data_IF_257534014785
#
_entry.id   IF_257534014785
#
_cell.length_a   1.000
_cell.length_b   1.000
_cell.length_c   1.000
_cell.angle_alpha   90.00
_cell.angle_beta   90.00
_cell.angle_gamma   90.00
#
_symmetry.space_group_name_H-M   'P 1'
#
loop_
_entity.id
_entity.type
_entity.pdbx_description
1 polymer ?
#
# COMPACT_ATOMS: atom_id res chain seq x y z
N UNK A 1 -37.77 -41.71 -4.65
CA UNK A 1 -38.02 -40.65 -3.41
C UNK A 1 -36.26 -40.63 -3.92
N UNK A 2 -35.87 -39.86 -3.98
CA UNK A 2 -34.29 -39.50 -3.87
C UNK A 2 -33.81 -38.37 -4.70
N UNK A 3 -34.08 -37.29 -4.87
CA UNK A 3 -33.90 -35.89 -5.61
C UNK A 3 -33.88 -34.75 -4.82
N UNK A 4 -34.35 -35.08 -3.56
CA UNK A 4 -34.47 -33.49 -2.67
C UNK A 4 -32.95 -32.70 -1.90
N UNK A 5 -32.03 -33.90 -1.83
CA UNK A 5 -30.98 -33.25 -0.79
C UNK A 5 -29.68 -32.73 -1.20
N UNK A 6 -29.50 -32.95 -2.70
CA UNK A 6 -28.18 -32.26 -3.21
C UNK A 6 -28.24 -31.15 -3.64
N UNK A 7 -29.62 -29.91 -3.44
CA UNK A 7 -29.48 -29.08 -3.77
C UNK A 7 -29.41 -28.32 -2.71
N UNK A 8 -29.76 -28.76 -1.36
CA UNK A 8 -29.53 -27.72 -0.51
C UNK A 8 -28.60 -26.43 -0.55
N UNK A 9 -26.98 -27.35 0.11
CA UNK A 9 -26.01 -26.46 -0.20
C UNK A 9 -25.58 -25.50 -1.11
N UNK A 10 -26.22 -25.74 -2.81
CA UNK A 10 -26.61 -24.82 -3.98
C UNK A 10 -26.78 -23.57 -3.56
N UNK A 11 -28.64 -24.27 -3.04
CA UNK A 11 -29.42 -23.11 -2.54
C UNK A 11 -29.02 -21.72 -1.20
N UNK A 12 -28.12 -22.71 -0.26
CA UNK A 12 -27.24 -21.73 0.83
C UNK A 12 -26.18 -20.96 0.07
N UNK A 13 -25.81 -21.00 -0.38
CA UNK A 13 -24.27 -20.67 -1.15
C UNK A 13 -24.61 -19.61 -1.91
N UNK A 14 -25.87 -19.64 -3.11
CA UNK A 14 -26.82 -18.63 -3.72
C UNK A 14 -27.14 -17.49 -2.93
N UNK A 15 -27.82 -17.97 -1.63
CA UNK A 15 -28.37 -17.32 -1.03
C UNK A 15 -27.23 -15.69 -0.37
N UNK A 16 -26.11 -16.75 0.18
CA UNK A 16 -24.73 -16.26 0.95
C UNK A 16 -24.65 -15.43 -0.01
N UNK A 17 -24.00 -15.86 -1.65
CA UNK A 17 -23.65 -14.66 -2.58
C UNK A 17 -24.57 -13.45 -3.02
N UNK A 18 -25.70 -13.71 -2.49
CA UNK A 18 -26.75 -12.43 -2.95
C UNK A 18 -26.57 -12.08 -2.05
N UNK A 19 -26.88 -12.12 -0.62
CA UNK A 19 -26.96 -11.37 0.16
C UNK A 19 -25.31 -10.54 0.58
N UNK A 20 -24.25 -11.49 0.37
CA UNK A 20 -23.14 -10.67 -0.05
C UNK A 20 -22.68 -9.13 -0.81
N UNK A 21 -23.63 -9.68 -2.07
CA UNK A 21 -23.79 -8.82 -3.26
C UNK A 21 -24.85 -7.58 -2.86
N UNK A 22 -25.45 -7.87 -1.93
CA UNK A 22 -26.39 -6.79 -1.92
C UNK A 22 -25.62 -6.01 -0.92
N UNK A 23 -24.88 -6.26 -0.16
CA UNK A 23 -24.29 -5.30 1.07
C UNK A 23 -23.45 -4.96 0.09
N UNK A 24 -21.99 -5.09 -0.48
CA UNK A 24 -21.31 -4.70 -1.32
C UNK A 24 -21.69 -3.70 -2.00
N UNK A 25 -22.62 -3.78 -2.56
CA UNK A 25 -23.63 -2.64 -3.59
C UNK A 25 -23.82 -1.56 -2.70
N UNK A 26 -24.42 -1.64 -1.22
CA UNK A 26 -25.07 -0.79 -0.45
C UNK A 26 -23.63 0.16 -0.22
N UNK A 27 -22.47 -0.83 0.10
CA UNK A 27 -20.66 -0.03 0.76
C UNK A 27 -20.50 0.78 -0.24
N UNK A 28 -20.51 0.21 -1.80
CA UNK A 28 -20.09 1.28 -2.81
C UNK A 28 -20.77 2.10 -2.73
N UNK A 29 -22.18 2.30 -3.27
CA UNK A 29 -22.83 3.40 -3.49
C UNK A 29 -22.53 4.12 -1.98
N UNK A 30 -22.50 3.89 -0.91
CA UNK A 30 -22.03 4.71 0.25
C UNK A 30 -20.73 5.32 0.18
N UNK A 31 -19.58 4.51 -0.21
CA UNK A 31 -18.22 5.10 -0.22
C UNK A 31 -18.44 5.82 -1.73
N UNK A 32 -18.94 5.77 -2.96
CA UNK A 32 -19.07 7.14 -3.88
C UNK A 32 -19.57 7.90 -3.26
N UNK A 33 -20.27 8.31 -2.87
CA UNK A 33 -20.44 9.36 -1.53
C UNK A 33 -19.90 10.20 -0.92
N UNK A 34 -18.98 9.22 -0.30
CA UNK A 34 -18.55 9.51 0.79
C UNK A 34 -16.88 10.04 0.57
N UNK A 35 -16.57 9.94 -1.36
CA UNK A 35 -15.10 9.73 -1.55
C UNK A 35 -14.99 10.72 -2.93
N UNK A 36 -16.38 10.89 -3.17
CA UNK A 36 -16.98 11.98 -4.42
C UNK A 36 -15.93 13.29 -4.49
N UNK A 37 -15.66 14.16 -2.93
CA UNK A 37 -15.24 15.51 -2.68
C UNK A 37 -14.03 14.97 -2.94
N UNK A 38 -13.48 14.19 -2.11
CA UNK A 38 -11.71 13.82 -1.82
C UNK A 38 -11.29 13.69 -3.54
N UNK A 39 -12.09 12.95 -4.36
CA UNK A 39 -11.91 12.54 -5.71
C UNK A 39 -12.02 13.96 -7.03
N UNK A 40 -12.77 14.85 -6.64
CA UNK A 40 -13.01 15.78 -7.15
C UNK A 40 -11.44 16.49 -6.84
N UNK A 41 -11.39 16.70 -5.59
CA UNK A 41 -10.15 17.42 -5.23
C UNK A 41 -8.63 17.35 -6.14
N UNK A 42 -8.23 15.64 -6.12
CA UNK A 42 -7.03 15.49 -6.41
C UNK A 42 -7.16 15.41 -8.10
N UNK A 43 -8.54 15.17 -8.64
CA UNK A 43 -8.61 14.89 -9.72
C UNK A 43 -8.46 16.90 -10.74
N UNK A 44 -8.87 17.69 -9.58
CA UNK A 44 -8.98 18.75 -9.96
C UNK A 44 -7.33 19.56 -10.28
N UNK A 45 -6.27 18.71 -9.19
CA UNK A 45 -5.05 19.22 -9.33
C UNK A 45 -4.62 18.22 -9.90
N UNK A 46 -4.61 17.57 -10.37
CA UNK A 46 -4.04 16.18 -11.48
C UNK A 46 -3.24 16.67 -12.66
N UNK A 47 -2.72 16.39 -13.53
CA UNK A 47 -2.19 16.84 -14.80
C UNK A 47 -3.00 16.36 -15.56
N UNK A 48 -3.72 16.95 -16.53
CA UNK A 48 -4.86 17.32 -17.46
C UNK A 48 -4.24 15.86 -18.19
N UNK A 49 -3.24 15.64 -18.70
CA UNK A 49 -2.29 14.86 -19.78
C UNK A 49 -2.48 13.28 -18.97
N UNK A 50 -2.06 13.66 -17.98
CA UNK A 50 -2.03 11.95 -16.96
C UNK A 50 -4.08 11.53 -16.74
N UNK A 51 -4.83 12.43 -16.37
CA UNK A 51 -6.24 12.18 -15.88
C UNK A 51 -6.61 11.45 -17.90
N UNK A 52 -6.02 12.11 -19.40
CA UNK A 52 -6.43 11.68 -20.15
C UNK A 52 -5.79 10.01 -20.55
N UNK A 53 -5.08 9.51 -19.85
CA UNK A 53 -4.48 8.28 -19.93
C UNK A 53 -5.62 7.48 -19.20
N UNK A 54 -5.48 8.31 -17.74
CA UNK A 54 -6.24 6.83 -16.98
C UNK A 54 -7.40 6.94 -17.23
N UNK A 55 -8.29 7.36 -18.12
CA UNK A 55 -9.41 7.49 -18.69
C UNK A 55 -9.28 6.69 -20.15
N UNK A 56 -8.09 6.72 -21.30
CA UNK A 56 -8.28 5.45 -22.16
C UNK A 56 -7.93 4.28 -21.61
N UNK A 57 -7.14 4.19 -20.31
CA UNK A 57 -6.90 2.89 -19.38
C UNK A 57 -7.64 2.43 -18.76
N UNK A 58 -8.97 3.18 -18.32
CA UNK A 58 -10.57 2.68 -17.99
C UNK A 58 -10.87 2.08 -18.72
N UNK A 59 -11.59 2.87 -20.17
CA UNK A 59 -12.11 2.45 -20.81
C UNK A 59 -11.66 0.93 -21.99
N UNK A 60 -10.47 1.03 -21.96
CA UNK A 60 -9.74 -0.19 -22.22
C UNK A 60 -9.83 -1.46 -21.03
N UNK A 61 -9.80 -1.13 -20.10
CA UNK A 61 -9.99 -2.10 -19.32
C UNK A 61 -11.50 -2.78 -19.00
N UNK A 62 -12.38 -1.62 -19.10
CA UNK A 62 -13.75 -1.91 -19.05
C UNK A 62 -14.43 -2.96 -20.15
N UNK A 63 -13.86 -2.64 -21.55
CA UNK A 63 -13.49 -3.18 -22.92
C UNK A 63 -13.42 -5.03 -22.84
N UNK A 64 -12.48 -4.86 -21.97
CA UNK A 64 -11.46 -6.54 -21.99
C UNK A 64 -11.67 -7.25 -21.25
N UNK A 65 -12.84 -6.32 -20.14
CA UNK A 65 -12.81 -7.26 -18.84
C UNK A 65 -13.78 -8.85 -18.92
N UNK A 66 -14.89 -8.89 -20.30
CA UNK A 66 -14.95 -10.18 -20.34
C UNK A 66 -13.74 -11.21 -20.86
N UNK A 67 -12.81 -10.41 -21.47
CA UNK A 67 -11.70 -11.61 -22.75
C UNK A 67 -10.68 -11.84 -21.46
N UNK A 68 -10.34 -10.68 -20.80
CA UNK A 68 -9.09 -10.82 -19.81
C UNK A 68 -9.48 -10.15 -18.36
N UNK A 69 -9.54 -10.91 -17.42
CA UNK A 69 -10.13 -11.01 -15.76
C UNK A 69 -8.46 -9.85 -15.69
N UNK A 70 -7.64 -9.80 -16.25
CA UNK A 70 -6.35 -9.30 -15.70
C UNK A 70 -6.52 -8.06 -16.08
N UNK A 71 -7.04 -7.62 -16.98
CA UNK A 71 -6.87 -5.88 -17.33
C UNK A 71 -7.74 -5.08 -16.24
N UNK A 72 -8.50 -5.54 -15.34
CA UNK A 72 -8.78 -4.88 -14.09
C UNK A 72 -7.97 -4.78 -12.92
N UNK A 73 -6.71 -4.99 -13.05
CA UNK A 73 -5.54 -4.63 -12.27
C UNK A 73 -5.50 -3.33 -12.23
N UNK A 74 -5.89 -2.52 -13.33
CA UNK A 74 -5.57 -1.20 -13.07
C UNK A 74 -6.47 -0.92 -11.74
N UNK A 75 -7.50 -1.14 -11.37
CA UNK A 75 -8.07 -0.90 -9.97
C UNK A 75 -7.25 -1.35 -8.89
N UNK A 76 -6.11 -2.13 -8.94
CA UNK A 76 -5.62 -2.62 -7.85
C UNK A 76 -4.83 -1.78 -7.11
N UNK A 77 -3.99 -1.32 -6.19
CA UNK A 77 -3.22 -0.33 -5.32
C UNK A 77 -1.97 -1.02 -5.07
N UNK A 78 -1.28 -1.64 -6.32
CA UNK A 78 0.00 -1.83 -6.23
C UNK A 78 1.10 -0.93 -5.28
N UNK A 79 1.46 -1.04 -4.16
CA UNK A 79 1.72 0.14 -3.56
C UNK A 79 3.10 -0.77 -3.21
N UNK A 80 4.31 -0.66 -4.00
CA UNK A 80 5.62 -1.40 -3.25
C UNK A 80 5.57 -1.19 -1.68
N UNK A 81 6.09 -2.36 -1.26
CA UNK A 81 5.75 -2.97 0.39
C UNK A 81 7.02 -1.94 0.68
N UNK A 82 7.02 -1.18 1.91
CA UNK A 82 8.18 -0.80 2.20
C UNK A 82 9.07 -1.25 2.72
N UNK A 83 10.07 -0.67 3.02
CA UNK A 83 11.64 -1.32 3.50
C UNK A 83 11.09 -1.81 4.68
N UNK A 84 11.48 -3.21 4.95
CA UNK A 84 11.58 -3.67 6.34
C UNK A 84 12.47 -3.52 6.96
N UNK A 85 12.26 -2.67 8.61
CA UNK A 85 13.14 -2.39 9.44
C UNK A 85 14.44 -2.88 9.34
N UNK A 86 14.44 -4.46 9.46
CA UNK A 86 15.61 -5.22 9.43
C UNK A 86 16.45 -5.08 8.04
N UNK A 87 15.45 -4.96 6.48
CA UNK A 87 16.25 -4.70 5.76
C UNK A 87 17.39 -2.76 5.34
N UNK A 88 16.70 -1.94 6.34
CA UNK A 88 17.11 -0.79 6.29
C UNK A 88 18.06 -0.39 7.63
N UNK A 89 18.02 -1.65 8.74
CA UNK A 89 19.17 -1.58 8.93
C UNK A 89 20.38 -2.32 8.94
N UNK A 90 20.20 -3.35 8.23
CA UNK A 90 21.31 -4.07 7.31
C UNK A 90 22.06 -2.94 5.93
N UNK A 91 21.23 -2.41 5.42
CA UNK A 91 21.72 -1.44 4.32
C UNK A 91 22.68 -0.21 5.45
N UNK A 92 21.84 0.59 6.38
CA UNK A 92 22.90 1.52 7.27
C UNK A 92 23.99 0.36 7.67
N UNK A 93 24.05 -0.50 7.92
CA UNK A 93 25.61 -1.39 8.19
C UNK A 93 26.33 -1.59 6.99
N UNK A 94 25.34 -1.83 6.19
CA UNK A 94 26.43 -2.19 4.93
C UNK A 94 27.43 -0.83 4.40
N UNK A 95 26.64 0.16 4.27
CA UNK A 95 27.06 1.60 4.17
C UNK A 95 28.07 2.37 4.80
N UNK A 96 27.43 1.85 6.44
CA UNK A 96 29.08 2.41 7.33
C UNK A 96 30.21 1.98 6.93
N UNK A 97 30.19 0.51 6.33
CA UNK A 97 31.25 -0.59 5.99
C UNK A 97 31.81 0.00 4.93
N UNK A 98 30.65 0.61 3.69
CA UNK A 98 31.96 1.09 2.61
C UNK A 98 32.23 2.32 2.07
N UNK A 99 31.07 3.42 3.47
CA UNK A 99 32.20 4.48 3.33
C UNK A 99 33.50 4.96 4.39
N UNK A 100 33.41 3.73 5.37
CA UNK A 100 34.98 3.42 5.43
C UNK A 100 35.87 2.91 5.06
N UNK A 101 36.07 2.86 3.90
CA UNK A 101 36.85 2.29 2.87
C UNK A 101 38.12 1.34 3.37
N UNK A 102 37.68 0.03 2.41
CA UNK A 102 39.06 -0.48 2.59
C UNK A 102 40.14 -0.56 4.05
N UNK A 103 39.30 -0.24 5.39
CA UNK A 103 40.34 -0.63 6.33
C UNK A 103 40.20 -2.37 6.86
N UNK A 104 41.08 -3.06 6.54
CA UNK A 104 40.93 -4.64 6.92
C UNK A 104 40.39 -4.96 8.53
N UNK A 105 40.72 -3.54 9.65
CA UNK A 105 40.54 -4.06 10.86
C UNK A 105 39.72 -2.78 11.54
N UNK A 106 38.39 -3.01 11.67
CA UNK A 106 37.91 -1.67 11.99
C UNK A 106 37.60 -2.11 13.63
N UNK A 107 38.58 -1.30 14.96
CA UNK A 107 38.29 -1.86 16.22
C UNK A 107 37.53 -1.64 16.59
N UNK A 108 37.37 -2.03 17.50
CA UNK A 108 36.22 -2.77 18.14
C UNK A 108 35.36 -1.13 18.94
N UNK A 109 36.35 -0.36 19.42
CA UNK A 109 36.13 1.22 20.11
C UNK A 109 35.28 1.88 18.92
N UNK A 110 36.25 1.46 17.15
CA UNK A 110 35.16 2.01 15.86
C UNK A 110 33.95 2.06 15.84
N UNK A 111 33.58 0.37 15.37
CA UNK A 111 32.59 -0.38 15.85
C UNK A 111 30.98 0.03 16.82
N UNK A 112 31.91 -0.17 17.69
CA UNK A 112 31.07 0.61 19.16
C UNK A 112 30.58 2.32 18.96
N UNK A 113 31.42 3.16 18.30
CA UNK A 113 31.55 4.21 18.12
C UNK A 113 29.99 4.45 17.06
N UNK A 114 29.79 3.67 15.69
CA UNK A 114 29.43 3.28 14.58
C UNK A 114 27.92 3.06 15.19
N UNK A 115 27.57 1.54 15.81
CA UNK A 115 26.62 1.11 16.57
C UNK A 115 26.10 2.67 17.59
N UNK A 116 26.54 3.30 18.31
CA UNK A 116 25.88 4.41 19.42
C UNK A 116 25.59 5.54 18.35
N UNK A 117 26.12 5.61 17.50
CA UNK A 117 25.66 6.84 16.24
C UNK A 117 24.64 6.65 15.54
N UNK A 118 24.74 4.81 15.35
CA UNK A 118 22.93 4.63 14.66
C UNK A 118 21.97 4.49 15.69
N UNK A 119 21.99 4.22 17.46
CA UNK A 119 21.09 4.18 18.07
C UNK A 119 20.64 6.08 18.23
N UNK A 120 21.91 6.87 18.24
CA UNK A 120 21.37 8.31 18.31
C UNK A 120 20.39 8.77 17.35
N UNK A 121 20.70 7.95 15.91
CA UNK A 121 19.68 8.68 14.62
C UNK A 121 18.49 7.72 14.89
N UNK A 122 18.41 6.58 15.67
CA UNK A 122 16.88 5.96 16.00
C UNK A 122 16.53 6.76 17.09
N UNK A 123 16.98 6.99 17.87
CA UNK A 123 15.74 7.90 19.27
C UNK A 123 15.97 9.45 18.57
N UNK A 124 16.39 9.63 17.60
CA UNK A 124 16.15 11.19 16.72
C UNK A 124 14.68 10.60 16.19
N UNK A 125 14.57 9.75 15.27
CA UNK A 125 13.69 9.43 14.37
C UNK A 125 12.57 9.12 15.60
N UNK A 126 12.73 8.55 16.24
CA UNK A 126 11.44 8.11 17.07
C UNK A 126 10.65 9.40 18.12
N UNK A 127 11.38 10.16 17.99
CA UNK A 127 10.96 11.66 18.94
C UNK A 127 10.16 12.36 17.47
N UNK A 128 11.29 12.59 16.41
CA UNK A 128 10.41 12.85 15.42
C UNK A 128 8.52 12.46 15.07
N UNK A 129 8.50 11.14 14.74
CA UNK A 129 7.83 10.25 14.82
C UNK A 129 6.76 10.39 16.01
N UNK A 130 7.10 10.87 17.30
CA UNK A 130 6.38 10.92 18.26
C UNK A 130 5.82 12.26 18.30
N UNK A 131 6.22 13.36 18.25
CA UNK A 131 6.03 14.85 17.57
C UNK A 131 5.14 14.90 16.07
N UNK A 132 4.72 14.19 15.36
CA UNK A 132 3.70 14.01 14.20
C UNK A 132 2.59 13.60 14.46
N UNK A 133 2.14 12.65 15.88
CA UNK A 133 1.31 12.53 16.40
C UNK A 133 0.41 11.31 15.82
N UNK A 134 -0.87 10.49 16.26
CA UNK A 134 -1.24 9.50 15.44
C UNK A 134 -1.90 9.32 14.64
N UNK A 135 -1.79 9.91 13.69
CA UNK A 135 -2.50 10.35 12.07
C UNK A 135 -1.32 11.18 11.30
N UNK A 136 0.13 10.94 11.24
CA UNK A 136 0.91 11.27 10.28
C UNK A 136 -0.01 11.41 8.56
N UNK A 137 0.15 12.79 7.67
CA UNK A 137 -0.10 12.81 6.81
C UNK A 137 0.69 11.94 5.82
N UNK A 138 0.15 11.75 4.69
CA UNK A 138 1.40 10.97 3.90
C UNK A 138 2.23 11.44 3.50
N UNK A 139 2.26 12.62 2.96
CA UNK A 139 3.31 13.73 2.83
C UNK A 139 4.45 13.48 4.30
N UNK A 140 4.00 13.94 5.14
CA UNK A 140 4.63 13.68 6.89
C UNK A 140 5.36 12.20 7.04
N UNK A 141 4.59 11.51 6.11
CA UNK A 141 5.43 9.93 6.32
C UNK A 141 6.76 9.76 5.26
N UNK A 142 6.44 10.50 3.94
CA UNK A 142 7.50 10.08 3.10
C UNK A 142 8.54 11.38 3.31
N UNK A 143 8.40 12.07 3.91
CA UNK A 143 9.83 13.09 5.02
C UNK A 143 10.78 12.51 5.80
N UNK A 144 10.38 11.53 5.79
CA UNK A 144 10.97 10.61 7.27
C UNK A 144 11.82 10.01 6.16
#
# INVERSE_FOLDING_TARGET
MGLSFDLLPVYQDLIMTGMSLSRKYKEAKRGVAESSNAFKELNDLADPDLIQEWLVQESTAQASQIQDLSAMDIYNVQLKKARSWKTIELDLLWTSFRQLGERPQMGVATWLASGISIEEMQIALAMDIRRMGRHPTETQTLEI
#
